data_IF_173934494699
#
_entry.id   IF_173934494699
#
_cell.length_a   1.000
_cell.length_b   1.000
_cell.length_c   1.000
_cell.angle_alpha   90.00
_cell.angle_beta   90.00
_cell.angle_gamma   90.00
#
_symmetry.space_group_name_H-M   'P 1'
#
loop_
_entity.id
_entity.type
_entity.pdbx_description
1 polymer ?
#
# COMPACT_ATOMS: atom_id res chain seq x y z
N UNK A 1 16.82 -0.72 6.55
CA UNK A 1 16.33 -0.63 7.94
C UNK A 1 16.21 -2.05 7.70
N UNK A 2 14.92 -2.40 6.72
CA UNK A 2 15.23 -4.57 6.77
C UNK A 2 16.33 -5.06 6.79
N UNK A 3 17.28 -4.74 6.09
CA UNK A 3 18.85 -5.17 6.44
C UNK A 3 19.26 -5.74 7.74
N UNK A 4 18.96 -4.59 8.73
CA UNK A 4 19.65 -4.39 10.47
C UNK A 4 18.10 -5.13 10.86
N UNK A 5 17.23 -4.98 10.56
CA UNK A 5 16.11 -6.42 11.37
C UNK A 5 16.35 -7.36 10.68
N UNK A 6 16.82 -7.65 9.83
CA UNK A 6 17.24 -9.16 9.55
C UNK A 6 18.20 -9.48 10.25
N UNK A 7 19.31 -8.54 10.83
CA UNK A 7 20.71 -8.78 10.83
C UNK A 7 20.61 -8.86 12.82
N UNK A 8 20.18 -8.01 13.23
CA UNK A 8 19.72 -7.86 14.76
C UNK A 8 18.48 -7.91 15.62
N UNK A 9 17.24 -8.01 14.57
CA UNK A 9 16.32 -8.32 15.19
C UNK A 9 15.69 -6.85 15.40
N UNK A 10 13.98 -6.92 15.95
CA UNK A 10 13.40 -5.53 15.85
C UNK A 10 13.93 -4.50 17.55
N UNK A 11 14.36 -5.70 18.30
CA UNK A 11 14.24 -5.36 19.80
C UNK A 11 15.79 -4.32 20.23
N UNK A 12 16.78 -5.49 19.40
CA UNK A 12 18.25 -5.11 19.29
C UNK A 12 18.34 -3.84 18.69
N UNK A 13 17.46 -3.87 17.47
CA UNK A 13 17.80 -2.72 16.54
C UNK A 13 17.13 -1.64 17.50
N UNK A 14 15.82 -1.52 17.89
CA UNK A 14 15.68 -0.61 18.72
C UNK A 14 16.41 0.10 19.66
N UNK A 15 16.67 -0.78 20.35
CA UNK A 15 18.06 -0.76 21.62
C UNK A 15 19.23 -0.01 20.92
N UNK A 16 20.10 -0.53 19.37
CA UNK A 16 21.01 0.54 19.44
C UNK A 16 20.68 1.48 18.52
N UNK A 17 19.31 1.81 18.51
CA UNK A 17 19.00 3.45 18.09
C UNK A 17 18.99 4.36 19.02
N UNK A 18 17.67 3.55 20.43
CA UNK A 18 17.68 4.78 21.28
C UNK A 18 18.94 4.50 22.27
N UNK A 19 19.93 3.92 22.34
CA UNK A 19 21.10 3.82 22.86
C UNK A 19 21.88 5.10 22.96
N UNK A 20 22.64 5.75 24.19
CA UNK A 20 23.75 6.60 24.06
C UNK A 20 24.74 6.65 22.87
N UNK A 21 25.16 7.61 22.37
CA UNK A 21 26.02 7.81 21.31
C UNK A 21 26.99 7.20 21.82
N UNK A 22 27.82 5.84 21.66
CA UNK A 22 28.98 5.05 21.91
C UNK A 22 28.67 4.37 22.64
N UNK A 23 28.00 4.30 23.14
CA UNK A 23 27.62 2.45 23.89
C UNK A 23 26.82 1.25 23.31
N UNK A 24 26.41 1.52 22.07
CA UNK A 24 25.95 0.52 21.37
C UNK A 24 26.69 0.57 19.95
N UNK A 25 27.16 -1.12 19.36
CA UNK A 25 27.71 -1.21 18.76
C UNK A 25 27.30 -0.14 17.18
N UNK A 26 28.14 -0.33 16.52
CA UNK A 26 28.30 0.59 14.85
C UNK A 26 26.77 0.17 13.90
N UNK A 27 25.88 0.80 13.55
CA UNK A 27 25.26 0.20 12.53
C UNK A 27 25.76 0.37 11.17
N UNK A 28 26.08 -0.43 10.75
CA UNK A 28 26.75 -0.40 9.10
C UNK A 28 26.23 0.05 8.08
N UNK A 29 26.95 0.14 7.05
CA UNK A 29 26.28 0.55 5.76
C UNK A 29 25.36 1.99 5.84
N UNK A 30 24.94 2.85 6.94
CA UNK A 30 24.43 4.02 6.86
C UNK A 30 25.63 4.92 7.25
N UNK A 31 25.69 6.69 6.42
CA UNK A 31 26.13 7.71 6.94
C UNK A 31 25.23 7.67 8.18
N UNK A 32 26.40 8.86 8.57
CA UNK A 32 25.53 9.55 10.07
C UNK A 32 24.51 10.41 10.32
N UNK A 33 24.77 10.94 8.95
CA UNK A 33 22.55 11.96 8.94
C UNK A 33 21.65 10.58 8.76
N UNK A 34 21.75 9.40 8.18
CA UNK A 34 21.18 8.46 8.18
C UNK A 34 20.31 8.41 9.93
N UNK A 35 21.61 7.52 10.25
CA UNK A 35 21.80 7.30 11.66
C UNK A 35 20.90 8.15 12.70
N UNK A 36 21.10 9.22 12.57
CA UNK A 36 20.86 10.77 12.88
C UNK A 36 18.97 10.75 13.10
N UNK A 37 18.66 10.76 12.05
CA UNK A 37 17.60 10.44 11.76
C UNK A 37 16.42 9.71 12.02
N UNK A 38 17.17 8.30 11.84
CA UNK A 38 16.46 6.99 12.96
C UNK A 38 16.42 7.38 14.14
N UNK A 39 17.43 7.89 14.88
CA UNK A 39 17.41 8.08 16.43
C UNK A 39 16.72 9.21 16.56
N UNK A 40 16.63 10.07 15.94
CA UNK A 40 15.28 11.46 16.08
C UNK A 40 14.06 10.66 15.82
N UNK A 41 13.59 9.87 15.08
CA UNK A 41 12.49 9.38 14.68
C UNK A 41 12.30 8.46 16.23
N UNK A 42 13.33 7.47 16.30
CA UNK A 42 13.33 6.63 17.95
C UNK A 42 12.44 7.39 18.90
N UNK A 43 13.39 8.19 19.29
CA UNK A 43 13.18 9.14 20.18
C UNK A 43 11.50 9.99 20.49
N UNK A 44 11.27 10.34 19.37
CA UNK A 44 9.96 10.70 19.12
C UNK A 44 8.67 9.79 19.16
N UNK A 45 8.71 8.61 18.84
CA UNK A 45 8.25 7.48 18.74
C UNK A 45 7.11 7.13 20.12
N UNK A 46 6.25 6.83 20.07
CA UNK A 46 5.04 6.52 21.34
C UNK A 46 3.91 5.34 21.15
N UNK A 47 4.72 4.16 20.95
CA UNK A 47 4.48 3.00 20.29
C UNK A 47 3.15 2.61 21.05
N UNK A 48 2.78 2.84 22.40
CA UNK A 48 1.90 2.84 23.85
C UNK A 48 0.73 3.39 23.13
N UNK A 49 0.98 4.39 22.82
CA UNK A 49 0.03 5.66 22.38
C UNK A 49 -0.83 5.57 21.09
N UNK A 50 0.40 5.05 19.91
CA UNK A 50 -0.10 4.70 18.83
C UNK A 50 -1.08 3.29 18.42
N UNK A 51 -1.01 2.36 19.49
CA UNK A 51 -1.86 0.82 19.43
C UNK A 51 -3.23 1.69 20.36
N UNK A 52 -2.84 2.45 21.41
CA UNK A 52 -4.22 2.85 22.21
C UNK A 52 -4.97 3.77 21.05
N UNK A 53 -4.55 4.47 19.76
CA UNK A 53 -5.19 5.42 19.18
C UNK A 53 -5.67 3.83 17.77
N UNK A 54 -5.02 3.34 17.75
CA UNK A 54 -5.53 2.59 16.49
C UNK A 54 -6.35 1.57 17.18
N UNK A 55 -6.49 1.09 18.57
CA UNK A 55 -7.96 0.48 18.75
C UNK A 55 -8.78 1.42 18.89
N UNK A 56 -8.83 2.57 19.56
CA UNK A 56 -10.21 3.75 19.30
C UNK A 56 -11.15 3.47 17.72
N UNK A 57 -9.62 3.31 16.96
CA UNK A 57 -10.45 3.56 15.41
C UNK A 57 -10.94 2.16 14.97
N UNK A 58 -10.97 1.01 15.60
CA UNK A 58 -11.27 0.17 15.69
C UNK A 58 -10.19 -1.02 14.56
N UNK A 59 -9.19 -0.48 14.78
CA UNK A 59 -7.90 -0.92 13.98
C UNK A 59 -6.58 -1.52 15.06
N UNK A 60 -6.11 -1.96 14.51
CA UNK A 60 -4.91 -3.11 15.19
C UNK A 60 -3.81 -2.54 14.26
N UNK A 61 -2.64 -3.25 15.16
CA UNK A 61 -1.32 -3.41 14.40
C UNK A 61 -0.66 -4.81 13.80
N UNK A 62 -0.22 -4.91 13.17
CA UNK A 62 -0.03 -6.76 12.36
C UNK A 62 1.66 -6.08 12.39
N UNK A 63 2.18 -7.39 12.51
CA UNK A 63 3.95 -7.57 12.51
C UNK A 63 3.62 -9.07 11.69
N UNK A 64 4.86 -9.50 11.08
CA UNK A 64 5.72 -10.37 10.69
C UNK A 64 5.89 -11.26 11.41
N UNK A 65 4.63 -12.52 11.36
CA UNK A 65 4.19 -13.85 12.26
C UNK A 65 3.60 -13.74 13.04
N UNK A 66 2.13 -12.80 12.88
CA UNK A 66 0.86 -12.49 13.02
C UNK A 66 0.02 -13.38 12.15
N UNK A 67 -0.76 -14.46 13.01
CA UNK A 67 -1.94 -14.79 12.04
C UNK A 67 -2.63 -14.62 11.08
N UNK A 68 -2.65 -13.07 10.71
CA UNK A 68 -3.27 -12.23 10.23
C UNK A 68 -2.27 -11.27 9.25
N UNK A 69 -0.88 -12.11 9.23
CA UNK A 69 -0.06 -11.23 7.77
C UNK A 69 0.23 -12.01 7.00
N UNK A 70 -0.27 -11.13 5.82
CA UNK A 70 -0.03 -11.55 4.78
C UNK A 70 1.36 -12.19 4.22
N UNK A 71 1.68 -13.20 3.69
CA UNK A 71 2.89 -13.95 3.93
C UNK A 71 3.52 -13.25 2.44
N UNK A 72 2.59 -12.73 1.68
CA UNK A 72 3.17 -12.21 0.35
C UNK A 72 3.71 -11.06 0.31
N UNK A 73 3.68 -10.01 1.76
CA UNK A 73 4.78 -8.94 1.99
C UNK A 73 6.60 -9.54 2.30
N UNK A 74 6.11 -10.98 2.38
CA UNK A 74 8.10 -11.28 2.47
C UNK A 74 8.49 -11.02 1.66
N UNK A 75 8.09 -11.69 0.45
CA UNK A 75 8.87 -11.04 -1.02
C UNK A 75 9.44 -9.86 -1.30
N UNK A 76 9.06 -9.16 -0.45
CA UNK A 76 9.68 -8.08 -0.79
C UNK A 76 11.22 -7.78 0.12
N UNK A 77 11.38 -8.70 0.80
CA UNK A 77 12.89 -8.65 0.97
C UNK A 77 13.29 -7.74 2.20
N UNK A 78 14.17 -6.86 2.30
CA UNK A 78 14.71 -5.60 3.26
C UNK A 78 13.61 -4.53 2.81
N UNK A 79 12.92 -5.04 1.78
CA UNK A 79 11.55 -3.81 1.96
C UNK A 79 10.55 -3.91 2.10
N UNK A 80 10.22 -5.18 2.74
CA UNK A 80 9.28 -5.62 3.38
C UNK A 80 8.93 -4.30 4.81
N UNK A 81 7.55 -4.01 5.03
CA UNK A 81 7.07 -3.41 5.69
C UNK A 81 7.57 -3.86 7.40
N UNK A 82 7.74 -3.16 8.26
CA UNK A 82 8.00 -3.81 9.79
C UNK A 82 6.78 -4.19 10.33
N UNK A 83 5.95 -3.81 9.74
CA UNK A 83 4.42 -3.66 10.31
C UNK A 83 3.77 -3.05 9.49
N UNK A 84 2.02 -3.54 9.57
CA UNK A 84 0.96 -2.64 8.67
C UNK A 84 0.09 -1.85 10.38
N UNK A 85 -0.11 -1.14 10.61
CA UNK A 85 -1.57 -0.21 11.06
C UNK A 85 -2.46 -0.82 9.86
N UNK A 86 -3.58 -1.31 10.32
CA UNK A 86 -5.01 -1.92 9.70
C UNK A 86 -5.66 -1.46 10.24
N UNK A 87 -7.21 -0.80 9.66
CA UNK A 87 -8.48 -0.33 9.93
C UNK A 87 -9.52 -1.03 9.22
N UNK A 88 -10.64 -1.37 9.74
CA UNK A 88 -11.70 -2.15 9.43
C UNK A 88 -11.75 -3.78 10.03
N UNK A 89 -12.74 -4.74 10.12
CA UNK A 89 -12.73 -5.90 10.65
C UNK A 89 -12.14 -6.98 10.10
N UNK A 90 -12.07 -7.02 8.85
CA UNK A 90 -11.58 -8.24 7.33
C UNK A 90 -10.23 -8.85 7.98
N UNK A 91 -10.09 -9.79 7.97
CA UNK A 91 -8.66 -10.60 7.73
C UNK A 91 -7.71 -10.08 6.46
N UNK A 92 -6.62 -9.28 6.69
CA UNK A 92 -6.34 -9.22 5.64
C UNK A 92 -5.07 -9.90 4.80
N UNK A 93 -4.89 -11.31 5.79
CA UNK A 93 -4.39 -12.06 4.95
C UNK A 93 -4.78 -12.95 4.05
N UNK A 94 -6.39 -13.23 4.75
CA UNK A 94 -7.42 -14.04 3.89
C UNK A 94 -7.59 -13.24 2.35
N UNK A 95 -7.89 -11.75 2.77
CA UNK A 95 -8.03 -10.64 1.83
C UNK A 95 -6.40 -10.48 0.59
N UNK A 96 -5.61 -11.04 1.18
CA UNK A 96 -4.40 -11.12 0.13
C UNK A 96 -4.43 -12.28 -1.10
N UNK A 97 -4.71 -13.02 -0.23
CA UNK A 97 -5.23 -14.38 -1.31
C UNK A 97 -5.91 -14.08 -2.28
N UNK A 98 -6.80 -13.21 -2.40
CA UNK A 98 -7.79 -13.28 -3.77
C UNK A 98 -8.14 -11.83 -3.97
N UNK A 99 -6.58 -11.28 -4.37
CA UNK A 99 -7.04 -9.62 -4.41
C UNK A 99 -6.15 -8.78 -5.79
N UNK A 100 -6.47 -8.09 -6.46
CA UNK A 100 -6.10 -7.45 -7.56
C UNK A 100 -5.74 -5.95 -7.05
N UNK A 101 -4.93 -5.50 -7.78
CA UNK A 101 -4.58 -3.96 -7.29
C UNK A 101 -5.07 -3.47 -8.95
N UNK A 102 -5.72 -2.27 -8.67
CA UNK A 102 -5.96 -1.23 -9.85
C UNK A 102 -5.63 -0.15 -9.35
N UNK A 103 -4.63 0.32 -10.02
CA UNK A 103 -4.35 1.85 -9.62
C UNK A 103 -3.92 2.57 -11.68
N UNK A 104 -3.66 3.78 -10.99
CA UNK A 104 -3.93 4.44 -12.46
C UNK A 104 -3.43 6.30 -12.06
N UNK A 105 -3.67 6.83 -13.29
CA UNK A 105 -3.46 7.83 -13.04
C UNK A 105 -4.86 9.05 -12.04
N UNK A 106 -3.62 9.90 -11.65
CA UNK A 106 -4.94 10.70 -10.30
C UNK A 106 -5.76 11.77 -11.21
N UNK A 107 -4.77 11.67 -11.96
CA UNK A 107 -5.93 13.52 -13.30
C UNK A 107 -6.22 11.98 -14.56
N UNK A 108 -7.33 11.49 -13.99
CA UNK A 108 -7.83 10.35 -15.52
C UNK A 108 -8.52 10.97 -16.28
N UNK A 109 -8.95 10.32 -17.56
CA UNK A 109 -10.49 10.86 -18.11
C UNK A 109 -11.58 10.09 -17.70
N UNK A 110 -12.62 10.68 -18.42
CA UNK A 110 -13.87 9.86 -17.66
C UNK A 110 -14.09 8.23 -18.40
N UNK A 111 -13.18 8.25 -19.41
CA UNK A 111 -13.17 6.33 -20.07
C UNK A 111 -12.50 5.95 -18.92
N UNK A 112 -11.20 6.39 -18.34
CA UNK A 112 -10.15 5.89 -17.50
C UNK A 112 -11.39 5.73 -16.07
N UNK A 113 -11.99 6.37 -15.91
CA UNK A 113 -12.69 6.62 -14.30
C UNK A 113 -13.98 5.17 -14.57
N UNK A 114 -14.27 5.18 -15.36
CA UNK A 114 -15.63 4.22 -16.32
C UNK A 114 -15.01 3.22 -15.45
N UNK A 115 -14.04 3.07 -16.98
CA UNK A 115 -13.49 1.41 -16.72
C UNK A 115 -12.87 0.72 -15.51
N UNK A 116 -11.90 1.62 -14.97
CA UNK A 116 -11.73 1.76 -13.35
C UNK A 116 -12.99 1.10 -12.73
N UNK A 117 -14.18 1.59 -12.53
CA UNK A 117 -15.21 1.42 -11.79
C UNK A 117 -15.58 0.15 -12.19
N UNK A 118 -15.70 -0.35 -13.40
CA UNK A 118 -16.85 -1.10 -14.13
C UNK A 118 -15.42 -2.56 -13.89
N UNK A 119 -14.21 -2.30 -13.68
CA UNK A 119 -13.56 -3.37 -13.42
C UNK A 119 -12.96 -3.54 -12.44
N UNK A 120 -13.59 -3.01 -11.41
CA UNK A 120 -13.68 -2.84 -9.88
C UNK A 120 -14.65 -3.53 -9.06
N UNK A 121 -15.82 -3.51 -10.19
CA UNK A 121 -17.47 -3.91 -9.72
C UNK A 121 -17.43 -5.53 -9.92
N UNK A 122 -16.88 -5.72 -10.99
CA UNK A 122 -16.75 -7.00 -11.96
C UNK A 122 -15.60 -7.84 -11.39
N UNK A 123 -14.38 -7.60 -10.50
CA UNK A 123 -13.70 -8.39 -9.31
C UNK A 123 -14.11 -8.65 -8.00
N UNK A 124 -15.51 -7.39 -8.08
CA UNK A 124 -15.93 -7.86 -6.38
C UNK A 124 -16.88 -8.59 -6.82
N UNK A 125 -17.94 -8.91 -7.46
CA UNK A 125 -19.03 -9.65 -7.52
C UNK A 125 -18.16 -10.85 -7.54
N UNK A 126 -17.03 -10.83 -8.40
CA UNK A 126 -16.10 -12.41 -8.48
C UNK A 126 -15.46 -12.70 -7.26
N UNK A 127 -15.75 -11.84 -6.15
CA UNK A 127 -15.13 -12.32 -4.87
C UNK A 127 -14.17 -12.07 -4.72
N UNK A 128 -13.56 -11.26 -5.69
CA UNK A 128 -11.65 -10.68 -6.01
C UNK A 128 -11.91 -9.35 -4.90
N UNK A 129 -10.69 -9.00 -4.06
CA UNK A 129 -10.76 -7.54 -2.99
C UNK A 129 -9.85 -7.23 -4.11
N UNK A 130 -10.53 -5.65 -4.20
CA UNK A 130 -9.90 -4.29 -4.62
C UNK A 130 -8.74 -4.30 -3.75
N UNK A 131 -7.35 -3.90 -4.17
CA UNK A 131 -6.86 -3.27 -3.25
C UNK A 131 -6.28 -1.70 -4.11
N UNK A 132 -6.47 -0.56 -3.54
CA UNK A 132 -5.76 0.63 -4.78
C UNK A 132 -5.42 1.38 -3.20
N UNK A 133 -4.78 2.24 -3.72
CA UNK A 133 -4.14 3.72 -2.77
C UNK A 133 -5.14 4.60 -2.20
N UNK A 134 -6.18 4.76 -2.38
CA UNK A 134 -7.15 5.67 -1.89
C UNK A 134 -6.63 7.23 -3.00
N UNK A 135 -6.26 7.36 -3.68
CA UNK A 135 -5.38 8.47 -4.44
C UNK A 135 -6.57 9.15 -5.16
N UNK A 136 -6.61 10.72 -5.88
CA UNK A 136 -7.29 10.93 -7.10
C UNK A 136 -8.02 10.08 -8.16
N UNK A 137 -8.23 10.55 -8.67
CA UNK A 137 -8.82 9.72 -10.10
C UNK A 137 -9.28 7.89 -10.37
N UNK A 138 -8.11 6.77 -10.50
CA UNK A 138 -8.56 6.14 -11.08
C UNK A 138 -8.55 4.98 -9.17
N UNK A 139 -7.22 5.30 -8.47
CA UNK A 139 -7.46 4.53 -6.91
C UNK A 139 -9.77 4.78 -6.61
N UNK A 140 -9.42 5.95 -6.67
CA UNK A 140 -11.06 6.59 -6.24
C UNK A 140 -12.21 6.38 -6.75
N UNK A 141 -12.28 5.91 -8.28
CA UNK A 141 -12.96 5.31 -9.04
C UNK A 141 -12.61 3.11 -8.46
N UNK A 142 -12.00 3.09 -8.79
CA UNK A 142 -11.61 1.93 -8.47
C UNK A 142 -12.68 1.17 -6.88
N UNK A 143 -12.01 1.83 -5.87
CA UNK A 143 -12.92 1.95 -4.56
C UNK A 143 -14.27 2.10 -4.88
N UNK A 144 -14.73 3.22 -5.22
CA UNK A 144 -16.39 3.19 -5.33
C UNK A 144 -17.19 2.03 -6.27
N UNK A 145 -16.44 1.54 -7.50
CA UNK A 145 -16.86 0.47 -7.92
C UNK A 145 -16.81 -0.84 -6.92
N UNK A 146 -15.92 -1.24 -6.30
CA UNK A 146 -16.05 -1.96 -5.25
C UNK A 146 -16.76 -2.16 -4.32
N UNK A 147 -16.88 -0.87 -3.96
CA UNK A 147 -18.09 -0.89 -2.89
C UNK A 147 -19.71 -0.35 -3.22
N UNK A 148 -19.96 -0.36 -4.21
CA UNK A 148 -21.30 -0.26 -4.72
C UNK A 148 -21.46 -1.31 -5.05
N UNK A 149 -20.96 -2.62 -5.72
CA UNK A 149 -21.02 -3.99 -5.85
C UNK A 149 -20.99 -4.86 -4.20
N UNK A 150 -20.91 -3.45 -3.54
CA UNK A 150 -21.00 -4.35 -2.07
C UNK A 150 -19.78 -5.23 -2.20
N UNK A 151 -19.14 -5.30 -2.24
CA UNK A 151 -17.59 -6.15 -2.77
C UNK A 151 -16.54 -5.75 -1.26
N UNK A 152 -15.46 -6.25 -1.64
CA UNK A 152 -13.96 -6.30 -0.86
C UNK A 152 -13.13 -5.31 -1.65
N UNK A 153 -12.46 -4.32 -0.59
CA UNK A 153 -11.97 -3.14 -0.97
C UNK A 153 -10.90 -2.92 -0.15
N UNK A 154 -9.72 -2.84 -0.23
CA UNK A 154 -8.37 -2.55 0.66
C UNK A 154 -7.77 -1.16 0.39
N UNK A 155 -7.73 0.03 0.42
CA UNK A 155 -7.06 0.98 0.53
C UNK A 155 -5.61 1.45 1.40
N UNK A 156 -4.56 1.24 0.62
CA UNK A 156 -3.52 1.26 1.15
C UNK A 156 -3.16 2.80 1.27
N UNK A 157 -2.53 3.31 2.17
CA UNK A 157 -2.47 5.20 2.23
C UNK A 157 -0.97 5.17 2.91
N UNK A 158 -0.43 6.39 1.80
CA UNK A 158 0.75 7.33 2.02
C UNK A 158 1.15 7.81 3.45
N UNK A 159 0.17 7.87 5.09
CA UNK A 159 -0.29 8.53 5.72
C UNK A 159 -1.02 7.34 6.81
N UNK A 160 -0.95 7.79 8.14
CA UNK A 160 -1.64 6.87 8.95
C UNK A 160 -2.93 6.71 8.72
N UNK A 161 -3.75 5.60 9.64
CA UNK A 161 -5.16 4.72 8.93
C UNK A 161 -6.15 6.21 9.26
N UNK A 162 -5.61 6.73 10.09
CA UNK A 162 -6.56 7.98 10.73
C UNK A 162 -6.40 9.19 9.96
N UNK A 163 -5.41 9.35 8.90
CA UNK A 163 -5.34 10.65 8.61
C UNK A 163 -5.61 10.46 6.83
N UNK A 164 -6.87 10.96 6.47
CA UNK A 164 -7.12 11.48 5.60
C UNK A 164 -6.31 11.60 4.52
N UNK A 165 -5.84 11.22 3.23
CA UNK A 165 -5.51 12.19 1.80
C UNK A 165 -5.61 11.04 0.50
N UNK A 166 -6.06 11.87 -0.52
CA UNK A 166 -6.80 13.76 0.12
C UNK A 166 -8.00 14.07 0.78
N UNK A 167 -8.19 15.34 1.61
CA UNK A 167 -9.24 15.72 2.00
C UNK A 167 -10.33 15.37 1.71
N UNK A 168 -10.44 15.48 -0.37
CA UNK A 168 -12.08 15.26 -1.08
C UNK A 168 -12.32 13.95 -1.13
N UNK A 169 -11.21 12.75 -0.45
CA UNK A 169 -11.71 11.26 -0.45
C UNK A 169 -12.39 10.94 1.08
N UNK A 170 -12.21 12.04 2.05
CA UNK A 170 -12.83 11.32 3.69
C UNK A 170 -13.39 10.81 3.76
N UNK A 171 -14.95 11.08 2.92
CA UNK A 171 -15.76 10.15 2.73
C UNK A 171 -15.64 8.80 2.07
N UNK A 172 -14.88 8.74 1.12
CA UNK A 172 -14.67 7.30 0.75
C UNK A 172 -13.82 6.65 1.69
N UNK A 173 -12.78 7.41 2.12
CA UNK A 173 -11.66 6.38 2.94
C UNK A 173 -12.30 5.51 4.29
N UNK A 174 -13.61 6.79 4.34
CA UNK A 174 -14.20 6.08 5.90
C UNK A 174 -15.16 4.98 5.32
N UNK A 175 -15.93 5.12 4.21
CA UNK A 175 -16.43 3.99 3.69
C UNK A 175 -15.87 2.34 3.36
N UNK A 176 -14.60 2.93 3.20
CA UNK A 176 -13.85 1.73 2.28
C UNK A 176 -13.42 0.94 3.85
N UNK A 177 -13.14 2.06 5.43
CA UNK A 177 -12.55 1.32 6.60
C UNK A 177 -13.98 0.90 7.21
N UNK A 178 -15.20 1.09 6.64
CA UNK A 178 -16.11 0.45 7.32
C UNK A 178 -16.59 -0.50 6.99
N UNK A 179 -16.60 -0.87 5.43
CA UNK A 179 -17.18 -1.91 4.36
C UNK A 179 -15.71 -2.68 4.32
N UNK A 180 -14.47 -2.32 4.31
CA UNK A 180 -13.18 -2.93 3.80
C UNK A 180 -12.49 -3.11 4.88
N UNK A 181 -10.95 -2.11 4.05
CA UNK A 181 -9.84 -2.33 5.21
C UNK A 181 -8.86 -1.10 4.36
N UNK A 182 -8.69 -0.19 5.35
CA UNK A 182 -7.64 0.82 5.35
C UNK A 182 -6.05 0.29 5.95
N UNK A 183 -5.28 0.32 4.92
CA UNK A 183 -3.66 -0.29 5.59
C UNK A 183 -3.08 0.88 5.57
N UNK A 184 -2.08 1.06 6.32
CA UNK A 184 -0.88 1.76 6.33
C UNK A 184 0.68 1.15 6.87
N UNK A 185 1.79 1.62 6.41
CA UNK A 185 2.83 1.56 7.08
C UNK A 185 3.35 2.84 8.37
N UNK A 186 2.74 3.67 8.58
CA UNK A 186 2.95 4.80 9.16
C UNK A 186 2.08 4.57 10.38
N UNK A 187 2.11 5.04 11.23
CA UNK A 187 1.94 5.22 12.56
C UNK A 187 0.69 6.51 12.51
N UNK A 188 -0.18 5.83 13.42
CA UNK A 188 -1.82 6.79 13.33
C UNK A 188 -1.11 8.69 13.64
N UNK A 189 -2.12 9.60 13.05
CA UNK A 189 -1.32 11.17 12.91
C UNK A 189 -0.19 11.36 11.40
N UNK A 190 0.13 10.35 11.73
CA UNK A 190 1.16 10.44 10.27
C UNK A 190 1.29 11.05 8.99
N UNK A 191 1.99 12.16 8.67
CA UNK A 191 1.11 13.23 7.10
C UNK A 191 1.90 12.28 6.14
N UNK A 192 1.36 12.85 4.80
CA UNK A 192 2.09 12.10 3.76
C UNK A 192 3.29 12.80 3.46
N UNK A 193 3.83 11.96 2.53
CA UNK A 193 5.50 12.77 2.01
C UNK A 193 5.50 12.44 0.35
N UNK A 194 5.96 13.23 -0.47
CA UNK A 194 6.09 12.20 -2.00
C UNK A 194 7.14 11.04 -1.45
N UNK A 195 7.72 11.01 -0.68
CA UNK A 195 8.37 9.73 -1.12
C UNK A 195 7.55 8.33 -0.15
N UNK A 196 7.09 8.65 0.53
CA UNK A 196 5.69 7.79 1.23
C UNK A 196 5.21 7.27 0.17
N UNK A 197 4.61 8.24 -0.78
CA UNK A 197 3.83 7.56 -1.94
C UNK A 197 4.42 6.44 -2.62
N UNK A 198 5.70 6.62 -2.85
CA UNK A 198 6.77 5.76 -3.85
C UNK A 198 6.68 4.42 -2.63
N UNK A 199 7.15 4.71 -1.62
CA UNK A 199 6.99 3.71 -0.73
C UNK A 199 6.17 2.83 -0.39
N UNK A 200 4.75 3.46 -0.82
CA UNK A 200 3.47 2.95 0.00
C UNK A 200 2.94 1.63 -1.56
N UNK A 201 3.80 2.22 -3.05
CA UNK A 201 3.49 1.47 -4.11
C UNK A 201 3.62 -0.10 -3.98
N UNK A 202 4.95 -0.42 -3.36
CA UNK A 202 5.38 -1.92 -3.10
C UNK A 202 4.67 -2.63 -2.65
N UNK A 203 3.49 -1.91 -1.79
CA UNK A 203 3.02 -2.72 -0.76
C UNK A 203 1.69 -3.11 -0.96
N UNK A 204 1.09 -2.34 -1.96
CA UNK A 204 0.16 -2.15 -3.16
C UNK A 204 0.63 -3.53 -3.81
N UNK A 205 1.30 -3.77 -4.49
CA UNK A 205 1.90 -4.88 -5.54
C UNK A 205 1.99 -5.94 -4.73
N UNK A 206 2.52 -5.98 -3.52
CA UNK A 206 3.05 -7.05 -2.74
C UNK A 206 1.88 -8.10 -2.28
N UNK A 207 0.64 -6.81 -1.77
CA UNK A 207 -0.45 -7.64 -1.27
C UNK A 207 -1.37 -8.17 -2.36
N UNK A 208 -1.05 -8.07 -3.60
CA UNK A 208 -1.86 -7.79 -5.02
C UNK A 208 -1.36 -9.42 -5.69
N UNK A 209 -2.33 -10.48 -5.93
CA UNK A 209 -1.74 -11.31 -7.05
C UNK A 209 -1.54 -10.92 -8.46
N UNK A 210 -2.60 -9.78 -9.08
CA UNK A 210 -2.11 -9.13 -10.15
C UNK A 210 -2.21 -7.68 -9.55
N UNK A 211 -2.02 -6.97 -10.63
CA UNK A 211 -2.16 -5.21 -10.74
C UNK A 211 -2.23 -4.77 -12.15
N UNK A 212 -3.67 -4.47 -12.01
CA UNK A 212 -4.65 -3.54 -13.72
C UNK A 212 -3.93 -2.21 -13.35
N UNK A 213 -2.98 -1.74 -14.55
CA UNK A 213 -2.89 -0.54 -14.98
C UNK A 213 -4.25 0.20 -16.01
N UNK A 214 -5.01 1.14 -15.44
CA UNK A 214 -6.07 1.57 -16.25
C UNK A 214 -5.25 2.91 -17.22
N UNK A 215 -5.25 3.64 -16.30
CA UNK A 215 -4.28 4.92 -17.02
C UNK A 215 -3.17 5.22 -16.47
N UNK A 216 -2.22 5.09 -17.29
CA UNK A 216 -0.60 6.25 -16.58
C UNK A 216 -0.27 6.73 -17.48
N UNK A 217 0.72 7.88 -16.76
CA UNK A 217 1.31 9.13 -17.99
C UNK A 217 2.87 8.45 -18.11
N UNK A 218 3.79 8.91 -18.60
CA UNK A 218 5.23 8.14 -18.50
C UNK A 218 5.73 8.49 -17.56
N UNK A 219 6.10 8.11 -16.48
CA UNK A 219 6.63 8.05 -15.32
C UNK A 219 6.03 7.95 -14.19
N UNK A 220 4.82 7.74 -14.35
CA UNK A 220 3.57 7.71 -13.08
C UNK A 220 3.88 6.81 -11.96
N UNK A 221 3.26 7.24 -10.87
CA UNK A 221 3.34 6.51 -9.76
C UNK A 221 2.78 4.82 -10.11
N UNK A 222 1.84 4.68 -10.95
CA UNK A 222 0.55 3.62 -11.05
C UNK A 222 1.79 2.54 -11.93
N UNK A 223 2.79 3.11 -12.66
CA UNK A 223 4.12 2.31 -13.41
C UNK A 223 4.76 1.90 -12.32
N UNK A 224 5.33 2.88 -11.50
CA UNK A 224 6.05 2.14 -10.17
C UNK A 224 5.15 0.89 -9.65
N UNK A 225 4.13 1.49 -9.31
CA UNK A 225 3.01 -0.31 -9.05
C UNK A 225 3.33 -1.40 -9.52
N UNK A 226 3.41 -0.91 -11.00
CA UNK A 226 3.58 -2.42 -12.01
C UNK A 226 4.47 -2.80 -12.41
N UNK A 227 5.73 -2.00 -12.07
CA UNK A 227 6.84 -2.74 -11.24
C UNK A 227 7.25 -3.19 -10.89
N UNK A 228 7.31 -2.75 -9.82
CA UNK A 228 7.65 -3.85 -8.62
C UNK A 228 6.29 -4.69 -8.08
N UNK A 229 5.17 -5.22 -8.74
CA UNK A 229 4.58 -6.35 -9.05
C UNK A 229 5.05 -7.51 -10.12
N UNK A 230 5.61 -6.28 -11.39
CA UNK A 230 6.53 -7.59 -12.00
C UNK A 230 7.80 -8.08 -11.33
N UNK A 231 8.96 -7.23 -10.79
CA UNK A 231 9.64 -7.61 -10.16
C UNK A 231 9.21 -9.14 -8.85
N UNK A 232 8.43 -8.78 -8.08
CA UNK A 232 7.40 -10.07 -7.46
C UNK A 232 6.81 -11.37 -7.80
N UNK A 233 7.38 -11.24 -9.18
CA UNK A 233 6.87 -12.15 -10.34
C UNK A 233 4.78 -12.49 -10.41
N UNK A 234 4.33 -11.35 -9.82
CA UNK A 234 3.05 -11.00 -10.11
C UNK A 234 2.49 -10.41 -11.59
N UNK A 235 0.84 -11.10 -11.49
CA UNK A 235 0.59 -10.30 -12.89
C UNK A 235 0.62 -8.98 -13.24
N UNK A 236 0.70 -8.61 -14.14
CA UNK A 236 0.63 -6.77 -14.48
C UNK A 236 -0.06 -6.45 -16.05
N UNK A 237 -0.98 -6.47 -16.21
CA UNK A 237 -2.08 -6.16 -16.78
C UNK A 237 -2.40 -4.65 -17.10
N UNK A 238 -2.79 -3.81 -18.13
CA UNK A 238 -3.18 -2.74 -18.84
C UNK A 238 -4.42 -2.93 -19.51
N UNK A 239 -5.31 -1.52 -19.07
CA UNK A 239 -6.38 -1.23 -19.91
C UNK A 239 -6.22 -0.53 -21.25
N UNK A 240 -6.64 -1.55 -22.50
CA UNK A 240 -6.49 -0.73 -23.99
C UNK A 240 -7.33 0.83 -24.00
N UNK A 241 -6.28 1.67 -23.70
CA UNK A 241 -7.09 3.32 -24.35
C UNK A 241 -7.45 3.47 -25.76
N UNK A 242 -8.94 3.79 -26.09
CA UNK A 242 -9.02 4.07 -27.40
C UNK A 242 -8.06 5.11 -27.60
N UNK A 243 -7.38 4.80 -28.92
CA UNK A 243 -6.92 5.82 -30.03
C UNK A 243 -7.06 7.03 -29.84
N UNK A 244 -7.60 8.45 -29.18
CA UNK A 244 -7.70 9.45 -29.33
C UNK A 244 -6.86 10.30 -28.48
N UNK A 245 -5.71 10.59 -29.60
CA UNK A 245 -4.61 12.16 -28.81
C UNK A 245 -3.62 11.30 -27.90
N UNK A 246 -2.59 10.74 -28.76
CA UNK A 246 -1.07 10.81 -28.07
C UNK A 246 -0.29 10.44 -26.63
N UNK A 247 -1.33 9.88 -26.36
CA UNK A 247 -0.49 9.37 -24.91
C UNK A 247 -0.17 7.62 -25.34
N UNK A 248 1.16 7.41 -25.67
CA UNK A 248 1.36 6.65 -25.92
C UNK A 248 1.52 5.56 -24.36
N UNK A 249 1.35 4.57 -24.45
CA UNK A 249 1.75 3.48 -23.38
C UNK A 249 3.12 3.25 -23.02
N UNK A 250 3.29 3.52 -22.35
CA UNK A 250 4.84 3.07 -21.91
C UNK A 250 4.73 1.04 -21.82
N UNK A 251 5.75 0.08 -22.74
CA UNK A 251 5.21 -1.38 -23.09
C UNK A 251 5.42 -1.90 -22.04
N UNK A 252 4.07 -2.37 -21.34
CA UNK A 252 3.83 -3.17 -19.86
C UNK A 252 3.91 -4.36 -20.50
N UNK A 253 5.05 -5.63 -20.31
CA UNK A 253 4.85 -6.41 -21.18
C UNK A 253 3.52 -7.13 -19.97
N UNK A 254 2.81 -7.48 -20.78
CA UNK A 254 1.73 -8.12 -20.22
C UNK A 254 1.22 -9.69 -20.48
N UNK A 255 1.03 -10.15 -19.06
CA UNK A 255 0.65 -11.52 -19.14
C UNK A 255 -0.49 -11.63 -19.05
N UNK A 256 -1.45 -12.09 -20.01
CA UNK A 256 -2.72 -12.51 -20.21
C UNK A 256 -2.82 -14.14 -19.94
N UNK A 257 -3.20 -13.84 -18.84
CA UNK A 257 -3.80 -15.39 -18.47
C UNK A 257 -5.35 -15.04 -17.90
N UNK A 258 -5.94 -15.11 -19.57
CA UNK A 258 -7.48 -15.38 -19.04
C UNK A 258 -7.48 -17.50 -18.92
N UNK A 259 -7.65 -17.50 -17.79
CA UNK A 259 -7.99 -18.59 -17.96
C UNK A 259 -9.66 -18.88 -17.52
N UNK A 260 -9.81 -19.56 -18.78
CA UNK A 260 -10.97 -19.83 -19.00
C UNK A 260 -11.64 -21.07 -17.80
#
# INVERSE_FOLDING_TARGET
>A
MGGWLRRYGPVELLTRLTARAGTAGPLPGAGEQRIRGYRTRAAAARPERDLERAAELGGRFLCPGDPEWPGQLDDLGDARPVGLWVRGRADLRIWALRSVAVVGARACTPYGAHMSGYLASGLAERGWVVVSGAAYGIDAAAHRGALAAGGATAAVLACGVDTVYPRGHAELVRRVAEQGLVVAELPPGSHPTRSRFVLRNRVIAALSRGTVVVEAEYRSGSLATARAADRLGRFTMGVPTPLAGGATLAPIRFRLAIAA
#
